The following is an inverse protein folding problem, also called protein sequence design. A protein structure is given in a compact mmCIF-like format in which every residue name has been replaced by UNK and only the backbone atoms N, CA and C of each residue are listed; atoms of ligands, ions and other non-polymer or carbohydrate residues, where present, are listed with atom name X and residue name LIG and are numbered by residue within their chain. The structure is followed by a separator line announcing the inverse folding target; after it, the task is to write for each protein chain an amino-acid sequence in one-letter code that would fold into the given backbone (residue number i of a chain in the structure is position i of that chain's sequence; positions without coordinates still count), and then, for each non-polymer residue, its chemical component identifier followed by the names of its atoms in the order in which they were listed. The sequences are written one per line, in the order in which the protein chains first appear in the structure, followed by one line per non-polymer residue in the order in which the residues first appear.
data_IF_315137681829
#
_entry.id   IF_315137681829
#
_cell.length_a   1.000
_cell.length_b   1.000
_cell.length_c   1.000
_cell.angle_alpha   90.00
_cell.angle_beta   90.00
_cell.angle_gamma   90.00
#
_symmetry.space_group_name_H-M   'P 1'
#
loop_
_entity.id
_entity.type
_entity.pdbx_description
1 polymer ?
#
# COMPACT_ATOMS: atom_id res chain seq x y z
N UNK A 1 -1.78 -16.31 -3.10
CA UNK A 1 -1.38 -14.52 -3.35
C UNK A 1 -0.68 -14.22 -2.10
N UNK A 2 0.17 -13.57 -2.08
CA UNK A 2 0.97 -12.69 -0.97
C UNK A 2 0.06 -11.57 -0.64
N UNK A 3 -0.13 -11.15 0.67
CA UNK A 3 -0.81 -9.59 0.85
C UNK A 3 -0.15 -9.06 1.73
N UNK A 4 0.19 -7.92 1.12
CA UNK A 4 1.27 -6.68 1.93
C UNK A 4 0.44 -5.77 2.54
N UNK A 5 0.25 -5.30 3.71
CA UNK A 5 -0.14 -4.03 4.30
C UNK A 5 0.96 -3.29 4.60
N UNK A 6 1.56 -1.58 4.35
CA UNK A 6 2.52 -1.19 4.24
C UNK A 6 2.55 -0.15 4.93
N UNK A 7 1.37 0.58 5.01
CA UNK A 7 0.90 1.15 6.49
C UNK A 7 0.25 0.93 7.67
N UNK A 8 0.63 1.30 8.96
CA UNK A 8 0.08 0.69 10.18
C UNK A 8 -1.59 1.30 10.68
N UNK A 9 -1.95 2.15 9.32
CA UNK A 9 -3.15 2.94 9.73
C UNK A 9 -3.77 3.38 10.85
N UNK A 10 -2.36 3.17 12.03
CA UNK A 10 -2.83 4.03 12.87
C UNK A 10 -3.48 5.37 13.09
N UNK A 11 -2.61 6.17 12.03
CA UNK A 11 -2.84 7.86 12.20
C UNK A 11 -4.98 7.53 12.01
N UNK A 12 -5.67 7.21 11.75
CA UNK A 12 -6.97 6.99 12.09
C UNK A 12 -7.67 7.42 13.57
N UNK A 13 -8.25 8.46 13.66
CA UNK A 13 -8.39 9.12 14.51
C UNK A 13 -7.81 9.14 16.04
N UNK A 14 -5.91 9.07 16.18
CA UNK A 14 -5.65 9.21 16.95
C UNK A 14 -5.55 9.80 18.36
N UNK A 15 -6.53 10.91 18.39
CA UNK A 15 -7.46 12.10 19.33
C UNK A 15 -8.44 11.00 20.21
N UNK A 16 -8.82 9.56 19.84
CA UNK A 16 -9.82 8.76 20.60
C UNK A 16 -9.44 7.17 20.53
N UNK A 17 -8.31 7.13 20.22
CA UNK A 17 -8.28 5.45 20.48
C UNK A 17 -6.17 5.27 20.53
N UNK A 18 -6.12 4.39 21.09
CA UNK A 18 -4.60 4.18 21.65
C UNK A 18 -3.64 3.71 20.05
N UNK A 19 -2.58 4.30 19.79
CA UNK A 19 -2.21 3.81 18.55
C UNK A 19 -1.74 2.82 18.48
N UNK A 20 -1.08 2.03 19.44
CA UNK A 20 -0.59 0.68 19.60
C UNK A 20 -2.03 -0.48 19.59
N UNK A 21 -2.88 -0.31 20.49
CA UNK A 21 -4.02 -0.74 20.17
C UNK A 21 -4.81 -0.80 18.59
N UNK A 22 -5.11 0.64 17.98
CA UNK A 22 -5.43 0.14 16.53
C UNK A 22 -4.97 -0.19 15.77
N UNK A 23 -3.23 -0.26 15.95
CA UNK A 23 -2.57 -1.28 14.96
C UNK A 23 -2.86 -2.73 15.10
N UNK A 24 -2.73 -3.32 16.17
CA UNK A 24 -2.63 -4.72 16.40
C UNK A 24 -4.35 -4.67 15.92
N UNK A 25 -5.30 -3.78 16.55
CA UNK A 25 -6.72 -4.20 15.66
C UNK A 25 -6.87 -4.46 13.97
N UNK A 26 -5.80 -3.57 13.05
CA UNK A 26 -6.26 -3.66 12.00
C UNK A 26 -5.19 -4.30 11.31
N UNK A 27 -4.76 -4.43 11.87
CA UNK A 27 -3.30 -6.34 11.54
C UNK A 27 -4.29 -7.54 11.92
N UNK A 28 -4.46 -7.95 12.81
CA UNK A 28 -5.99 -8.30 12.58
C UNK A 28 -6.87 -8.50 11.75
N UNK A 29 -7.31 -7.59 11.44
CA UNK A 29 -8.55 -7.23 10.24
C UNK A 29 -7.46 -7.46 9.04
N UNK A 30 -7.20 -7.20 8.74
CA UNK A 30 -5.72 -7.50 7.29
C UNK A 30 -5.70 -9.08 7.17
N UNK A 31 -5.65 -9.43 8.55
CA UNK A 31 -5.24 -11.00 8.60
C UNK A 31 -6.76 -12.14 8.14
N UNK A 32 -7.59 -11.45 8.85
CA UNK A 32 -8.72 -11.92 8.98
C UNK A 32 -9.25 -11.86 7.44
N UNK A 33 -9.61 -10.70 6.88
CA UNK A 33 -9.48 -10.78 5.17
C UNK A 33 -8.85 -11.63 4.36
N UNK A 34 -7.66 -11.34 4.27
CA UNK A 34 -6.69 -12.52 3.63
C UNK A 34 -7.13 -13.72 3.44
N UNK A 35 -7.22 -14.55 4.95
CA UNK A 35 -7.90 -15.89 4.94
C UNK A 35 -9.16 -16.03 4.77
N UNK A 36 -10.56 -15.20 4.72
CA UNK A 36 -11.56 -15.14 4.14
C UNK A 36 -11.49 -14.91 2.48
N UNK A 37 -10.34 -14.64 2.10
CA UNK A 37 -10.12 -14.86 0.47
C UNK A 37 -9.50 -15.98 -0.06
N UNK A 38 -9.23 -16.82 1.35
CA UNK A 38 -8.35 -18.18 0.58
C UNK A 38 -6.90 -18.02 1.04
N UNK A 39 -6.30 -17.20 1.38
CA UNK A 39 -4.91 -16.63 1.60
C UNK A 39 -4.75 -17.55 2.90
N UNK A 40 -3.09 -16.94 3.37
CA UNK A 40 -2.80 -17.73 4.70
C UNK A 40 -2.39 -16.77 5.76
N UNK A 41 -2.47 -16.61 6.91
CA UNK A 41 -2.15 -15.63 7.74
C UNK A 41 -0.41 -15.86 7.51
N UNK A 42 0.60 -17.28 7.46
CA UNK A 42 1.79 -16.49 7.47
C UNK A 42 2.19 -16.56 6.39
N UNK A 43 1.49 -15.90 5.21
CA UNK A 43 1.52 -15.37 3.88
C UNK A 43 1.18 -13.52 3.60
N UNK A 44 1.41 -13.21 5.05
CA UNK A 44 1.19 -11.50 5.69
C UNK A 44 2.32 -11.37 5.97
N UNK A 45 2.35 -10.40 5.46
CA UNK A 45 3.56 -9.33 6.41
C UNK A 45 3.64 -7.83 5.82
N UNK A 46 3.40 -7.40 7.56
CA UNK A 46 3.46 -5.82 8.04
C UNK A 46 5.17 -5.11 8.08
N UNK A 47 5.04 -4.11 6.67
CA UNK A 47 6.19 -3.09 7.11
C UNK A 47 5.91 -2.47 7.90
N UNK A 48 4.86 -2.22 8.80
CA UNK A 48 4.38 -1.10 9.92
C UNK A 48 5.45 0.25 9.66
N UNK A 49 5.06 0.72 8.44
CA UNK A 49 5.81 2.25 8.10
C UNK A 49 4.55 2.81 8.69
N UNK A 50 4.58 4.12 9.25
CA UNK A 50 3.51 5.13 9.99
C UNK A 50 2.40 5.18 8.84
N UNK A 51 1.51 5.53 9.55
CA UNK A 51 0.08 5.94 8.28
C UNK A 51 0.71 7.13 8.08
N UNK A 52 0.39 7.74 6.42
CA UNK A 52 1.31 9.12 6.42
C UNK A 52 2.75 9.56 6.17
N UNK A 53 3.38 8.67 6.56
CA UNK A 53 4.81 8.33 6.19
C UNK A 53 5.17 7.97 4.98
N UNK A 54 4.86 6.71 4.28
CA UNK A 54 5.03 6.29 3.85
C UNK A 54 6.57 6.85 2.33
N UNK A 55 6.00 7.96 2.04
CA UNK A 55 6.90 8.72 1.36
C UNK A 55 8.42 8.45 1.69
N UNK A 56 8.12 8.68 2.58
CA UNK A 56 9.93 9.03 3.85
C UNK A 56 10.59 7.90 4.12
N UNK A 57 9.72 6.49 3.70
CA UNK A 57 10.54 5.14 3.89
C UNK A 57 10.38 4.44 2.38
N UNK A 58 10.65 4.87 1.33
CA UNK A 58 10.15 3.95 -0.02
C UNK A 58 11.55 3.51 -0.26
N UNK A 59 12.68 3.82 0.25
CA UNK A 59 13.75 3.05 0.12
C UNK A 59 13.54 1.75 0.86
N UNK A 60 13.01 1.80 2.14
CA UNK A 60 13.08 0.81 3.18
C UNK A 60 11.79 0.05 2.64
N UNK A 61 10.91 0.49 1.83
CA UNK A 61 9.78 -0.51 1.02
C UNK A 61 10.09 -1.35 0.07
N UNK A 62 11.47 -0.98 -0.65
CA UNK A 62 12.31 -0.99 -1.82
C UNK A 62 12.91 -2.79 -1.13
N UNK A 63 14.04 -1.89 -0.50
CA UNK A 63 14.56 -3.17 0.15
C UNK A 63 13.64 -4.32 0.43
N UNK A 64 12.72 -4.41 1.26
CA UNK A 64 12.02 -5.21 1.99
C UNK A 64 10.75 -6.03 0.99
N UNK A 65 10.01 -5.60 -0.49
CA UNK A 65 9.78 -5.88 -0.80
C UNK A 65 11.03 -7.10 -2.04
N UNK A 66 12.05 -6.49 -2.04
CA UNK A 66 12.82 -7.02 -2.77
C UNK A 66 13.57 -8.54 -2.31
N UNK A 67 13.58 -8.79 -1.21
CA UNK A 67 13.25 -9.43 0.17
C UNK A 67 12.68 -10.64 -0.50
N UNK A 68 10.93 -10.36 -0.79
CA UNK A 68 9.81 -11.07 -1.01
C UNK A 68 10.00 -11.08 -2.51
N UNK A 69 10.54 -10.46 -3.43
CA UNK A 69 10.77 -11.13 -4.64
C UNK A 69 11.79 -11.78 -4.98
N UNK A 70 12.96 -11.87 -4.37
CA UNK A 70 13.97 -13.18 -4.08
C UNK A 70 13.81 -14.20 -3.33
N UNK A 71 12.92 -14.28 -2.50
CA UNK A 71 12.12 -15.60 -1.68
C UNK A 71 11.57 -16.25 -2.17
N UNK A 72 10.58 -15.66 -3.59
CA UNK A 72 9.00 -15.95 -3.61
C UNK A 72 9.10 -16.15 -5.24
N UNK A 73 10.21 -15.77 -6.16
CA UNK A 73 10.55 -14.98 -7.11
C UNK A 73 8.78 -15.03 -8.02
N UNK A 74 8.02 -14.36 -7.65
CA UNK A 74 6.68 -14.34 -8.51
C UNK A 74 6.57 -13.91 -9.73
N UNK A 75 5.06 -14.18 -10.68
CA UNK A 75 5.35 -13.78 -12.12
C UNK A 75 4.65 -12.33 -11.75
N UNK A 76 3.88 -12.00 -11.08
CA UNK A 76 3.48 -10.76 -10.77
C UNK A 76 2.98 -10.57 -9.55
N UNK A 77 3.18 -8.93 -10.10
CA UNK A 77 2.72 -8.11 -8.58
C UNK A 77 1.68 -7.12 -8.74
N UNK A 78 1.05 -6.91 -7.41
CA UNK A 78 -0.03 -6.01 -7.76
C UNK A 78 0.08 -4.85 -6.38
N UNK A 79 -0.26 -3.73 -7.17
CA UNK A 79 0.55 -2.31 -6.67
C UNK A 79 -1.03 -1.25 -6.83
N UNK A 80 -0.71 -0.34 -5.85
CA UNK A 80 -1.97 0.80 -5.97
C UNK A 80 -1.15 1.91 -6.92
N UNK A 81 -1.91 2.45 -7.41
CA UNK A 81 -1.68 2.96 -8.93
C UNK A 81 -1.11 4.43 -8.35
N UNK A 82 -0.03 4.28 -9.40
CA UNK A 82 0.71 5.33 -9.25
C UNK A 82 1.08 7.15 -9.32
N UNK A 83 -0.63 7.31 -9.63
CA UNK A 83 -1.27 8.82 -9.58
C UNK A 83 -2.62 8.89 -8.87
N UNK A 84 -2.94 7.79 -7.85
CA UNK A 84 -3.96 7.96 -7.17
C UNK A 84 -3.36 8.27 -5.47
N UNK A 85 -4.27 9.39 -5.11
CA UNK A 85 -4.23 9.29 -3.31
C UNK A 85 -4.33 8.36 -2.56
N UNK A 86 -4.25 8.20 -1.95
CA UNK A 86 -3.39 9.31 -0.76
C UNK A 86 -2.09 8.97 -1.46
N UNK A 87 -0.57 10.13 -0.89
CA UNK A 87 0.37 10.21 -1.15
C UNK A 87 1.05 9.08 -0.20
N UNK A 88 0.59 7.50 0.05
CA UNK A 88 1.42 6.62 0.59
C UNK A 88 1.16 5.58 -0.58
N UNK A 89 -0.22 5.28 -1.24
CA UNK A 89 -0.68 4.78 -2.85
C UNK A 89 0.40 4.96 -3.67
N UNK A 90 1.34 6.31 -3.69
CA UNK A 90 2.64 6.52 -4.73
C UNK A 90 3.46 6.19 -4.14
N UNK A 91 3.80 6.52 -2.89
CA UNK A 91 4.94 6.00 -2.31
C UNK A 91 5.27 4.43 -2.33
N UNK A 92 3.91 3.35 -2.06
CA UNK A 92 4.05 1.82 -2.49
C UNK A 92 4.41 1.76 -3.13
N UNK A 93 3.87 2.32 -4.27
CA UNK A 93 4.44 2.46 -5.83
C UNK A 93 5.14 2.38 -6.37
N UNK A 94 6.08 3.57 -5.97
CA UNK A 94 7.29 3.69 -6.04
C UNK A 94 8.76 3.05 -5.27
N UNK A 95 8.35 2.21 -3.76
CA UNK A 95 8.82 1.10 -3.32
C UNK A 95 9.12 -0.22 -4.40
N UNK A 96 7.96 -0.54 -4.98
CA UNK A 96 7.35 -1.72 -5.44
C UNK A 96 8.45 -1.56 -6.90
N UNK A 97 8.59 -0.22 -7.46
CA UNK A 97 9.17 -0.39 -8.44
C UNK A 97 10.70 -0.14 -8.72
N UNK A 98 11.18 0.76 -7.51
CA UNK A 98 12.56 0.22 -7.10
C UNK A 98 13.25 -1.30 -6.41
N UNK A 99 12.03 -1.91 -6.17
CA UNK A 99 12.59 -3.22 -5.26
C UNK A 99 12.24 -4.35 -6.82
N UNK A 100 11.77 -3.88 -7.79
CA UNK A 100 11.79 -4.37 -9.19
C UNK A 100 13.08 -4.05 -9.53
N UNK A 101 13.76 -3.22 -10.15
CA UNK A 101 14.87 -2.53 -10.25
C UNK A 101 15.85 -3.74 -9.57
N UNK A 102 16.00 -3.74 -7.90
CA UNK A 102 16.82 -4.54 -7.64
C UNK A 102 16.80 -5.99 -7.82
N UNK A 103 15.70 -6.36 -7.66
CA UNK A 103 14.98 -7.82 -8.25
C UNK A 103 16.30 -8.30 -9.80
N UNK A 104 15.88 -7.17 -10.50
CA UNK A 104 16.53 -7.52 -11.80
C UNK A 104 16.20 -8.82 -12.64
N UNK A 105 14.97 -9.20 -12.63
CA UNK A 105 14.23 -10.24 -13.33
C UNK A 105 12.61 -9.31 -13.60
N UNK A 106 11.93 -10.15 -14.80
CA UNK A 106 10.99 -9.43 -15.73
C UNK A 106 9.80 -10.19 -14.60
N UNK A 107 9.20 -8.95 -13.85
CA UNK A 107 7.95 -9.30 -13.42
C UNK A 107 6.36 -8.63 -14.02
N UNK A 108 5.76 -9.21 -13.96
CA UNK A 108 4.37 -8.40 -14.17
C UNK A 108 3.76 -7.22 -13.25
N UNK A 109 3.74 -5.96 -13.89
CA UNK A 109 3.26 -4.90 -12.35
C UNK A 109 1.61 -4.50 -13.02
N UNK A 110 0.85 -5.32 -12.47
CA UNK A 110 -1.16 -4.66 -12.07
C UNK A 110 -1.07 -3.27 -11.20
N UNK A 111 -1.07 -2.49 -11.91
CA UNK A 111 -1.55 -1.74 -10.97
C UNK A 111 -3.16 -1.25 -10.74
N UNK A 112 -3.74 -1.17 -9.58
CA UNK A 112 -5.17 -1.12 -9.48
C UNK A 112 -5.57 -0.10 -9.11
N UNK A 113 -6.48 0.66 -9.30
CA UNK A 113 -6.84 2.31 -8.87
C UNK A 113 -8.05 1.23 -7.30
N UNK A 114 -7.45 2.21 -6.33
CA UNK A 114 -8.62 1.57 -5.00
C UNK A 114 -9.41 3.89 -5.22
N UNK A 115 -8.97 4.82 -5.19
CA UNK A 115 -9.71 5.61 -5.71
C UNK A 115 -10.13 6.64 -6.57
N UNK A 116 -9.83 6.34 -7.74
CA UNK A 116 -10.38 7.01 -8.58
C UNK A 116 -11.84 7.31 -8.89
N UNK A 117 -12.80 6.42 -8.19
CA UNK A 117 -14.02 6.88 -8.39
C UNK A 117 -14.32 8.41 -7.44
N UNK A 118 -13.58 8.83 -6.90
CA UNK A 118 -13.27 10.32 -6.54
C UNK A 118 -12.52 11.09 -7.49
N UNK A 119 -11.94 10.54 -8.36
CA UNK A 119 -11.21 11.42 -9.55
C UNK A 119 -12.00 11.48 -10.99
N UNK A 120 -11.72 12.86 -11.47
CA UNK A 120 -11.65 12.97 -13.04
C UNK A 120 -11.95 12.07 -14.11
N UNK A 121 -12.26 11.26 -14.68
CA UNK A 121 -13.82 11.76 -15.46
C UNK A 121 -14.57 11.02 -14.66
N UNK A 122 -14.49 10.43 -13.01
CA UNK A 122 -15.53 9.86 -12.55
C UNK A 122 -16.27 10.81 -11.85
N UNK A 123 -15.74 11.64 -11.03
CA UNK A 123 -16.35 13.15 -10.67
C UNK A 123 -16.16 14.33 -11.56
N UNK A 124 -17.29 14.90 -11.22
CA UNK A 124 -16.83 16.45 -11.89
C UNK A 124 -15.99 17.01 -11.21
N UNK A 125 -15.12 18.24 -12.03
CA UNK A 125 -14.01 18.55 -11.45
C UNK A 125 -14.88 19.87 -10.49
N UNK A 126 -14.59 19.82 -9.56
CA UNK A 126 -14.97 20.90 -8.71
C UNK A 126 -14.57 22.53 -9.64
N UNK A 127 -14.78 23.04 -10.18
CA UNK A 127 -14.44 24.30 -10.44
C UNK A 127 -14.24 25.65 -9.39
N UNK A 128 -12.93 24.99 -9.01
CA UNK A 128 -12.76 26.43 -8.10
C UNK A 128 -12.82 27.66 -8.47
N UNK A 129 -13.96 28.66 -8.58
CA UNK A 129 -14.22 29.65 -8.90
C UNK A 129 -13.56 30.58 -7.79
N UNK A 130 -12.11 30.82 -8.57
CA UNK A 130 -10.97 31.96 -8.31
C UNK A 130 -12.04 32.89 -9.11
N UNK A 131 -13.31 33.61 -8.46
CA UNK A 131 -13.53 34.79 -8.06
C UNK A 131 -13.69 35.11 -7.40
N UNK A 132 -12.90 35.84 -6.42
CA UNK A 132 -12.73 37.02 -5.46
C UNK A 132 -11.16 36.84 -4.70
#
# INVERSE_FOLDING_TARGET
RLHDDVTDGSASHSNRVDMEALRITREGEAIEAVCRLGGSADRVRFLRVPDGMAKHHVGKIADAVAQLLFAWQPQSVFVTHMKEPPADHVAINLGVRGALQLYGRRVTVFEYPVWYWYQWPWVRLHDDVLGL
#
